data_IF_736009730560
#
_entry.id   IF_736009730560
#
_cell.length_a   1.000
_cell.length_b   1.000
_cell.length_c   1.000
_cell.angle_alpha   90.00
_cell.angle_beta   90.00
_cell.angle_gamma   90.00
#
_symmetry.space_group_name_H-M   'P 1'
#
loop_
_entity.id
_entity.type
_entity.pdbx_description
1 polymer ?
#
# COMPACT_ATOMS: atom_id res chain seq x y z
N UNK A 1 2.69 5.07 16.00
CA UNK A 1 3.31 4.78 14.62
C UNK A 1 3.14 6.40 13.84
N UNK A 2 4.20 7.30 13.51
CA UNK A 2 3.52 8.04 12.19
C UNK A 2 3.60 7.54 11.12
N UNK A 3 2.36 8.35 10.45
CA UNK A 3 1.76 8.16 9.29
C UNK A 3 3.57 8.62 8.44
N UNK A 4 3.64 8.01 7.13
CA UNK A 4 4.54 8.48 6.18
C UNK A 4 3.93 8.63 4.84
N UNK A 5 4.40 9.70 3.87
CA UNK A 5 4.35 9.88 2.94
C UNK A 5 4.81 9.56 1.52
N UNK A 6 5.25 8.41 0.38
CA UNK A 6 5.85 7.89 -0.57
C UNK A 6 5.10 8.32 -1.51
N UNK A 7 5.92 8.58 -2.37
CA UNK A 7 5.31 8.11 -3.89
C UNK A 7 5.28 7.01 -4.42
N UNK A 8 4.70 6.54 -4.93
CA UNK A 8 3.65 4.61 -5.20
C UNK A 8 3.26 5.27 -6.71
N UNK A 9 3.28 4.07 -7.52
CA UNK A 9 3.07 3.60 -8.30
C UNK A 9 1.82 2.93 -8.28
N UNK A 10 0.07 3.80 -9.22
CA UNK A 10 -0.78 3.25 -8.72
C UNK A 10 -1.32 2.67 -9.66
N UNK A 11 -1.70 1.48 -9.29
CA UNK A 11 -2.71 0.36 -10.53
C UNK A 11 -3.80 0.89 -11.15
N UNK A 12 -4.35 1.26 -10.55
CA UNK A 12 -5.69 2.12 -11.29
C UNK A 12 -5.78 2.95 -12.55
N UNK A 13 -3.96 3.96 -12.58
CA UNK A 13 -3.58 4.66 -13.37
C UNK A 13 -2.33 4.33 -13.97
N UNK A 14 -2.27 2.96 -14.49
CA UNK A 14 -1.05 2.42 -15.31
C UNK A 14 0.05 2.25 -14.63
N UNK A 15 0.14 2.50 -13.45
CA UNK A 15 1.71 2.49 -13.00
C UNK A 15 1.99 4.00 -12.70
N UNK A 16 1.35 4.87 -12.81
CA UNK A 16 1.29 6.17 -12.60
C UNK A 16 1.94 6.72 -11.39
N UNK A 17 2.92 7.57 -11.10
CA UNK A 17 3.25 7.42 -9.50
C UNK A 17 2.48 9.03 -8.53
N UNK A 18 2.06 8.64 -7.70
CA UNK A 18 1.29 9.50 -7.15
C UNK A 18 1.72 9.28 -5.43
N UNK A 19 1.46 10.31 -4.15
CA UNK A 19 2.31 10.26 -3.50
C UNK A 19 0.66 9.31 -2.60
N UNK A 20 1.17 8.26 -1.68
CA UNK A 20 0.14 7.61 -0.72
C UNK A 20 1.01 7.86 0.81
N UNK A 21 -0.22 7.99 1.45
CA UNK A 21 0.04 7.81 2.99
C UNK A 21 0.26 6.03 3.50
N UNK A 22 1.77 5.77 3.52
CA UNK A 22 1.58 4.53 4.43
C UNK A 22 0.98 4.85 6.11
N UNK A 23 0.00 4.01 6.29
CA UNK A 23 -0.44 3.62 7.75
C UNK A 23 -0.40 3.01 8.51
N UNK A 24 -0.18 1.98 8.19
CA UNK A 24 0.95 0.72 9.09
C UNK A 24 1.01 -0.26 7.79
N UNK A 25 1.91 -1.07 8.61
CA UNK A 25 2.10 -2.89 7.78
C UNK A 25 0.98 -3.89 7.73
N UNK A 26 1.00 -4.67 7.14
CA UNK A 26 0.06 -4.92 6.39
C UNK A 26 0.19 -6.52 7.05
N UNK A 27 -0.68 -7.59 8.12
CA UNK A 27 -0.74 -8.24 8.39
C UNK A 27 -1.60 -9.26 7.71
N UNK A 28 -1.34 -10.71 8.19
CA UNK A 28 -1.90 -11.89 7.76
C UNK A 28 -2.00 -12.55 9.32
N UNK A 29 -2.80 -13.03 9.63
CA UNK A 29 -3.20 -14.00 10.72
C UNK A 29 -1.94 -13.53 11.98
N UNK A 30 -2.11 -11.71 12.13
CA UNK A 30 -1.36 -11.93 13.21
C UNK A 30 0.04 -11.61 12.89
N UNK A 31 0.93 -11.74 11.87
CA UNK A 31 1.89 -11.69 11.48
C UNK A 31 2.13 -10.22 10.60
N UNK A 32 3.52 -9.79 10.36
CA UNK A 32 3.57 -8.88 9.57
C UNK A 32 4.06 -9.20 8.65
N UNK A 33 3.21 -8.88 7.25
CA UNK A 33 3.70 -9.07 5.94
C UNK A 33 4.81 -8.25 5.42
N UNK A 34 5.84 -9.09 5.26
CA UNK A 34 7.32 -8.05 4.86
C UNK A 34 7.02 -7.13 3.41
N UNK A 35 7.06 -6.13 3.31
CA UNK A 35 7.14 -5.25 2.82
C UNK A 35 5.65 -4.67 2.07
N UNK A 36 4.74 -5.32 3.01
CA UNK A 36 3.46 -4.79 2.58
C UNK A 36 2.70 -3.77 3.40
N UNK A 37 2.01 -2.67 3.01
CA UNK A 37 1.81 -2.16 3.87
C UNK A 37 0.15 -1.53 3.57
N UNK A 38 -0.66 -0.78 4.46
CA UNK A 38 -2.07 -0.56 4.60
C UNK A 38 -1.59 1.28 3.89
N UNK A 39 -2.16 1.81 3.04
CA UNK A 39 -1.89 3.10 2.58
C UNK A 39 -3.27 3.81 1.79
N UNK A 40 -3.11 4.92 2.36
CA UNK A 40 -4.70 6.17 1.97
C UNK A 40 -3.67 6.58 0.76
N UNK A 41 -4.54 6.22 -0.29
CA UNK A 41 -4.37 7.37 -1.61
C UNK A 41 -5.68 7.98 -1.62
N UNK A 42 -5.63 9.41 -2.13
CA UNK A 42 -7.15 10.21 -1.83
C UNK A 42 -7.98 9.46 -0.82
N UNK A 43 -9.23 9.03 -1.16
CA UNK A 43 -9.74 8.55 -0.32
C UNK A 43 -10.05 6.61 -0.19
N UNK A 44 -9.36 6.23 -0.94
CA UNK A 44 -9.27 5.48 -0.46
C UNK A 44 -7.74 4.20 0.43
N UNK A 45 -8.29 3.40 0.81
CA UNK A 45 -7.51 2.51 1.70
C UNK A 45 -7.22 1.55 0.89
N UNK A 46 -5.93 1.05 0.43
CA UNK A 46 -5.37 -0.51 -0.06
C UNK A 46 -4.04 -0.48 0.21
N UNK A 47 -3.65 -1.82 -0.05
CA UNK A 47 -2.09 -2.35 -0.21
C UNK A 47 -1.62 -1.76 -0.96
N UNK A 48 -0.48 -1.75 -0.16
CA UNK A 48 1.05 -1.49 -1.34
C UNK A 48 1.65 -2.26 -0.50
N UNK A 49 2.49 -2.72 -2.52
CA UNK A 49 3.93 -3.55 -1.90
C UNK A 49 5.21 -2.73 -2.12
N UNK A 50 6.25 -2.55 -1.50
CA UNK A 50 7.72 -2.11 -1.17
C UNK A 50 8.16 -3.45 -2.34
N UNK A 51 8.82 -2.66 -3.64
CA UNK A 51 9.89 -3.79 -3.95
C UNK A 51 11.31 -3.39 -3.82
N UNK A 52 12.25 -3.76 -2.84
CA UNK A 52 13.64 -3.30 -2.07
C UNK A 52 14.47 -3.47 -3.56
N UNK A 53 14.35 -4.62 -4.72
CA UNK A 53 15.44 -4.49 -6.00
C UNK A 53 14.29 -3.20 -6.21
N UNK A 54 13.43 -2.30 -7.06
CA UNK A 54 13.81 -1.24 -7.34
C UNK A 54 13.62 -0.12 -6.66
N UNK A 55 13.23 -0.33 -5.16
CA UNK A 55 13.22 0.63 -4.45
C UNK A 55 11.82 1.60 -4.59
N UNK A 56 10.63 1.01 -4.99
CA UNK A 56 9.58 1.22 -5.48
C UNK A 56 8.45 0.89 -4.67
N UNK A 57 7.41 1.73 -4.28
CA UNK A 57 6.00 1.27 -3.80
C UNK A 57 5.04 1.00 -5.28
N UNK A 58 4.56 0.21 -4.77
CA UNK A 58 2.93 -0.36 -5.72
C UNK A 58 1.46 -0.25 -5.22
N UNK A 59 0.99 0.71 -5.07
CA UNK A 59 -0.42 0.72 -4.73
C UNK A 59 -1.14 -0.08 -5.37
N UNK A 60 -2.24 -1.06 -4.98
CA UNK A 60 -3.25 -1.14 -6.00
C UNK A 60 -4.13 -1.17 -5.29
N UNK A 61 -4.79 0.08 -5.58
CA UNK A 61 -5.75 0.90 -5.29
C UNK A 61 -7.27 -0.22 -6.00
N UNK A 62 -7.38 -0.64 -7.17
CA UNK A 62 -8.16 -1.09 -7.52
C UNK A 62 -9.33 -1.78 -7.19
N UNK A 63 -8.29 -3.22 -5.91
CA UNK A 63 -8.89 -3.75 -5.48
C UNK A 63 -9.64 -3.58 -3.81
N UNK A 64 -9.26 -2.36 -3.27
CA UNK A 64 -9.10 -1.95 -2.08
C UNK A 64 -7.96 -2.69 -0.87
N UNK A 65 -8.43 -2.82 0.44
CA UNK A 65 -7.74 -3.91 1.22
C UNK A 65 -8.00 -4.98 1.43
N UNK A 66 -7.25 -5.71 1.09
CA UNK A 66 -7.93 -7.45 1.49
C UNK A 66 -7.97 -8.04 2.73
N UNK A 67 -9.27 -7.75 3.01
CA UNK A 67 -9.36 -8.20 4.60
C UNK A 67 -9.82 -9.65 4.74
N UNK A 68 -9.61 -10.09 5.79
CA UNK A 68 -10.16 -11.42 5.98
C UNK A 68 -11.11 -11.08 6.60
N UNK A 69 -11.97 -11.58 6.17
CA UNK A 69 -13.45 -11.67 6.19
C UNK A 69 -13.72 -11.23 7.20
N UNK A 70 -14.29 -10.49 7.45
CA UNK A 70 -14.91 -10.21 8.59
C UNK A 70 -16.20 -10.93 8.72
#
# INVERSE_FOLDING_TARGET
MKNMKVMAHIHSLNGEMREITILENETLFGRVIPNAFIVQYGDIKCTAIYNPLVCQYYADDKYGIIKETQ
#
